data_IF_677830978116
#
_entry.id   IF_677830978116
#
_cell.length_a   1.000
_cell.length_b   1.000
_cell.length_c   1.000
_cell.angle_alpha   90.00
_cell.angle_beta   90.00
_cell.angle_gamma   90.00
#
_symmetry.space_group_name_H-M   'P 1'
#
loop_
_entity.id
_entity.type
_entity.pdbx_description
1 polymer ?
#
# COMPACT_ATOMS: atom_id res chain seq x y z
N UNK A 1 11.85 16.66 16.17
CA UNK A 1 10.65 15.68 16.17
C UNK A 1 9.96 16.02 17.21
N UNK A 2 8.60 16.20 16.01
CA UNK A 2 7.32 16.58 17.83
C UNK A 2 7.08 15.26 18.37
N UNK A 3 6.92 15.13 19.67
CA UNK A 3 6.00 14.33 20.36
C UNK A 3 4.71 13.95 21.13
N UNK A 4 4.61 12.69 20.85
CA UNK A 4 2.58 12.86 20.89
C UNK A 4 2.31 11.89 21.80
N UNK A 5 1.65 12.01 22.67
CA UNK A 5 1.25 11.03 23.73
C UNK A 5 0.31 9.99 22.94
N UNK A 6 0.35 8.70 23.29
CA UNK A 6 -0.61 7.46 22.37
C UNK A 6 -0.85 6.49 23.60
N UNK A 7 -2.40 6.35 23.61
CA UNK A 7 -2.98 5.50 24.77
C UNK A 7 -3.00 4.03 23.22
N UNK A 8 -1.95 3.14 24.11
CA UNK A 8 -2.18 1.57 23.65
C UNK A 8 -3.73 0.75 24.26
N UNK A 9 -3.97 -0.31 23.39
CA UNK A 9 -4.67 -1.47 23.78
C UNK A 9 -3.56 -2.13 24.77
N UNK A 10 -3.83 -3.23 25.81
CA UNK A 10 -3.10 -3.88 26.39
C UNK A 10 -2.10 -4.38 25.43
N UNK A 11 -2.93 -5.35 24.71
CA UNK A 11 -2.36 -6.24 23.44
C UNK A 11 -1.58 -5.56 22.61
N UNK A 12 -1.76 -3.84 22.38
CA UNK A 12 -0.89 -3.17 21.56
C UNK A 12 0.68 -3.32 22.29
N UNK A 13 0.45 -2.73 23.79
CA UNK A 13 1.49 -2.35 24.45
C UNK A 13 2.27 -3.60 24.61
N UNK A 14 1.46 -5.07 24.58
CA UNK A 14 2.84 -6.17 24.85
C UNK A 14 3.40 -6.06 23.74
N UNK A 15 2.78 -6.36 22.66
CA UNK A 15 3.47 -6.68 21.18
C UNK A 15 4.20 -5.33 20.67
N UNK A 16 4.13 -4.52 21.49
CA UNK A 16 5.45 -3.30 21.15
C UNK A 16 6.64 -4.08 22.44
N UNK A 17 6.45 -3.94 23.68
CA UNK A 17 7.51 -4.63 24.32
C UNK A 17 7.87 -5.96 23.74
N UNK A 18 7.16 -7.05 23.21
CA UNK A 18 8.01 -7.80 22.09
C UNK A 18 8.62 -7.74 21.24
N UNK A 19 8.85 -6.64 20.67
CA UNK A 19 9.33 -6.37 19.40
C UNK A 19 10.79 -5.75 20.05
N UNK A 20 10.50 -4.73 20.94
CA UNK A 20 11.95 -4.24 21.67
C UNK A 20 12.52 -5.11 22.26
N UNK A 21 11.98 -6.23 23.32
CA UNK A 21 12.53 -6.90 23.98
C UNK A 21 13.46 -7.91 23.02
N UNK A 22 12.73 -8.10 21.53
CA UNK A 22 13.64 -9.11 20.56
C UNK A 22 14.59 -8.22 20.17
N UNK A 23 15.06 -7.20 20.49
CA UNK A 23 15.94 -6.37 19.83
C UNK A 23 16.04 -5.71 18.54
N UNK A 24 14.86 -5.77 18.07
CA UNK A 24 14.28 -5.59 16.57
C UNK A 24 14.25 -4.02 16.48
N UNK A 25 13.73 -3.54 17.49
CA UNK A 25 13.74 -1.72 17.45
C UNK A 25 14.50 -1.18 18.78
N UNK A 26 14.74 -0.19 19.19
CA UNK A 26 15.39 0.11 20.63
C UNK A 26 13.92 0.55 21.13
N UNK A 27 13.39 1.32 20.71
CA UNK A 27 12.28 1.67 21.69
C UNK A 27 10.69 1.65 21.32
N UNK A 28 9.50 1.78 21.97
CA UNK A 28 8.40 1.90 21.37
C UNK A 28 8.57 2.92 20.02
N UNK A 29 8.88 4.19 20.67
CA UNK A 29 8.76 4.96 19.03
C UNK A 29 9.38 4.70 18.06
N UNK A 30 10.18 4.40 17.70
CA UNK A 30 10.78 3.51 16.55
C UNK A 30 9.64 2.50 15.69
N UNK A 31 9.22 1.62 17.28
CA UNK A 31 8.69 0.51 16.30
C UNK A 31 7.04 0.70 16.14
N UNK A 32 7.13 2.26 16.83
CA UNK A 32 5.45 2.75 16.10
C UNK A 32 5.41 3.85 14.90
N UNK A 33 6.66 3.89 14.86
CA UNK A 33 6.66 5.12 13.25
C UNK A 33 7.48 3.82 11.88
N UNK A 34 7.90 2.69 12.49
CA UNK A 34 8.16 2.04 11.32
C UNK A 34 6.85 1.19 10.98
N UNK A 35 5.68 1.55 12.26
CA UNK A 35 4.32 0.62 11.71
C UNK A 35 3.63 1.34 11.04
N UNK A 36 3.45 3.24 11.27
CA UNK A 36 3.43 4.13 10.79
C UNK A 36 3.36 4.26 9.36
N UNK A 37 5.10 3.69 8.93
CA UNK A 37 5.27 4.15 7.80
C UNK A 37 4.93 2.30 6.83
N UNK A 38 4.35 1.44 7.66
CA UNK A 38 4.10 0.37 6.61
C UNK A 38 2.58 0.76 6.49
N UNK A 39 1.81 1.00 6.87
CA UNK A 39 0.16 2.27 6.72
C UNK A 39 0.39 2.94 5.97
N UNK A 40 0.68 3.92 5.74
CA UNK A 40 1.56 4.93 4.67
C UNK A 40 1.88 4.49 3.22
N UNK A 41 2.34 3.12 3.73
CA UNK A 41 3.09 2.65 2.06
C UNK A 41 1.35 2.01 1.51
N UNK A 42 0.68 1.24 2.45
CA UNK A 42 -0.25 0.33 2.45
C UNK A 42 -1.31 1.09 1.31
N UNK A 43 -1.66 2.18 2.07
CA UNK A 43 -2.94 3.12 1.62
C UNK A 43 -2.46 4.02 0.57
N UNK A 44 -0.81 4.16 0.21
CA UNK A 44 -0.23 5.34 -1.11
C UNK A 44 -0.69 3.68 -2.25
N UNK A 45 -0.42 2.41 -1.89
CA UNK A 45 -0.54 1.42 -3.19
C UNK A 45 -1.94 1.38 -3.18
N UNK A 46 -2.98 1.41 -2.04
CA UNK A 46 -4.37 1.22 -2.58
C UNK A 46 -5.48 2.40 -3.01
N UNK A 47 -4.36 3.64 -2.70
CA UNK A 47 -4.83 5.04 -3.25
C UNK A 47 -4.85 5.25 -5.09
N UNK A 48 -3.67 4.28 -5.19
CA UNK A 48 -3.06 3.88 -6.66
C UNK A 48 -3.80 3.46 -7.86
N UNK A 49 -4.26 2.43 -6.69
CA UNK A 49 -5.27 1.22 -7.81
C UNK A 49 -6.48 1.48 -7.78
N UNK A 50 -6.89 2.35 -6.66
CA UNK A 50 -8.31 2.83 -6.74
C UNK A 50 -8.27 4.26 -7.57
N UNK A 51 -6.94 4.62 -7.91
CA UNK A 51 -7.08 6.36 -8.99
C UNK A 51 -6.90 5.75 -10.34
N UNK A 52 -6.22 4.41 -11.05
CA UNK A 52 -6.19 3.67 -12.36
C UNK A 52 -7.33 2.90 -12.58
N UNK A 53 -8.33 2.58 -11.52
CA UNK A 53 -9.72 1.50 -11.21
C UNK A 53 -10.34 2.70 -12.13
N UNK A 54 -10.58 4.10 -11.41
CA UNK A 54 -11.06 4.82 -11.43
C UNK A 54 -11.18 6.17 -13.08
N UNK A 55 -10.10 5.99 -13.13
CA UNK A 55 -9.37 6.36 -14.82
C UNK A 55 -9.83 5.34 -15.78
N UNK A 56 -9.89 4.03 -15.48
CA UNK A 56 -10.53 2.86 -16.48
C UNK A 56 -11.65 2.77 -17.01
N UNK A 57 -12.57 3.63 -15.22
CA UNK A 57 -14.27 3.16 -15.66
C UNK A 57 -14.45 4.13 -16.32
N UNK A 58 -14.10 5.86 -16.54
CA UNK A 58 -14.39 6.60 -16.95
C UNK A 58 -13.49 6.90 -18.60
N UNK A 59 -12.94 6.03 -18.68
CA UNK A 59 -12.06 5.50 -20.03
C UNK A 59 -13.48 4.68 -20.75
N UNK A 60 -13.84 4.36 -20.26
CA UNK A 60 -14.76 2.51 -20.87
C UNK A 60 -16.19 3.41 -20.87
N UNK A 61 -16.54 4.02 -19.97
CA UNK A 61 -17.77 5.11 -19.75
C UNK A 61 -17.95 5.96 -20.73
N UNK A 62 -16.47 6.60 -21.84
CA UNK A 62 -15.91 7.28 -22.58
C UNK A 62 -16.26 6.68 -24.02
N UNK A 63 -16.42 5.09 -23.88
CA UNK A 63 -15.76 4.47 -25.34
C UNK A 63 -14.83 4.14 -25.30
N UNK A 64 -13.30 5.39 -24.64
CA UNK A 64 -11.90 4.89 -24.94
C UNK A 64 -11.30 3.54 -24.41
N UNK A 65 -11.76 2.96 -25.14
CA UNK A 65 -11.38 1.22 -25.23
C UNK A 65 -10.64 0.80 -25.96
N UNK A 66 -9.92 -0.45 -25.16
CA UNK A 66 -8.94 -1.07 -26.00
C UNK A 66 -9.11 -1.72 -27.41
N UNK A 67 -8.01 -1.33 -27.81
CA UNK A 67 -8.47 -2.05 -29.79
C UNK A 67 -8.05 -3.29 -29.50
N UNK A 68 -8.93 -4.11 -30.23
CA UNK A 68 -9.01 -5.46 -30.95
C UNK A 68 -9.57 -6.83 -29.29
N UNK A 69 -9.77 -7.53 -29.48
CA UNK A 69 -10.18 -8.23 -28.76
C UNK A 69 -10.14 -8.53 -27.12
N UNK A 70 -10.77 -8.77 -26.33
CA UNK A 70 -10.07 -8.61 -24.98
C UNK A 70 -9.12 -9.51 -24.81
N UNK A 71 -8.68 -10.57 -25.00
CA UNK A 71 -7.62 -11.58 -24.97
C UNK A 71 -6.44 -10.98 -25.32
N UNK A 72 -6.36 -10.21 -26.50
CA UNK A 72 -5.07 -9.84 -26.86
C UNK A 72 -4.88 -8.32 -26.36
N UNK A 73 -5.81 -7.68 -25.61
CA UNK A 73 -5.75 -6.69 -25.19
C UNK A 73 -4.70 -6.64 -23.69
N UNK A 74 -5.19 -8.16 -23.44
CA UNK A 74 -4.89 -8.70 -21.77
C UNK A 74 -3.74 -9.17 -22.09
N UNK A 75 -3.14 -9.78 -23.33
CA UNK A 75 -2.14 -10.74 -23.67
C UNK A 75 -0.92 -9.00 -23.73
N UNK A 76 -1.50 -8.14 -24.61
CA UNK A 76 -0.36 -7.17 -24.63
C UNK A 76 -0.50 -6.08 -23.14
N UNK A 77 -1.27 -6.44 -22.16
CA UNK A 77 -1.16 -5.34 -20.89
C UNK A 77 0.23 -6.19 -20.07
N UNK A 78 0.10 -7.56 -20.27
CA UNK A 78 0.80 -8.39 -19.19
C UNK A 78 2.16 -8.34 -20.06
N UNK A 79 2.31 -8.71 -21.36
CA UNK A 79 3.78 -8.42 -21.85
C UNK A 79 4.33 -7.16 -21.63
N UNK A 80 3.67 -6.14 -21.81
CA UNK A 80 4.47 -4.35 -21.43
C UNK A 80 5.07 -4.38 -19.70
N UNK A 81 4.09 -5.16 -18.63
CA UNK A 81 4.15 -4.94 -17.22
C UNK A 81 5.57 -5.82 -17.01
N UNK A 82 5.93 -7.07 -17.73
CA UNK A 82 7.05 -7.13 -17.55
C UNK A 82 7.84 -7.07 -18.27
N UNK A 83 8.00 -6.20 -19.48
CA UNK A 83 8.93 -5.61 -19.70
C UNK A 83 9.81 -3.88 -19.28
N UNK A 84 8.36 -3.96 -18.00
CA UNK A 84 9.08 -2.56 -17.16
C UNK A 84 9.18 -2.98 -15.52
N UNK A 85 9.87 -4.21 -15.64
CA UNK A 85 10.05 -5.05 -14.39
C UNK A 85 11.42 -4.85 -14.59
#
# INVERSE_FOLDING_TARGET
MATRNVVLTETQSDLVDRLVASGRYQNASEALRAGLRLLEREEAELGALRSRLTAGLEQARRGDLAEGIGEDAIRRAFAAARANT
#
